data_IF_869882685853
#
_entry.id   IF_869882685853
#
_cell.length_a   1.000
_cell.length_b   1.000
_cell.length_c   1.000
_cell.angle_alpha   90.00
_cell.angle_beta   90.00
_cell.angle_gamma   90.00
#
_symmetry.space_group_name_H-M   'P 1'
#
loop_
_entity.id
_entity.type
_entity.pdbx_description
1 polymer ?
#
# COMPACT_ATOMS: atom_id res chain seq x y z
N UNK A 1 13.35 -6.14 14.82
CA UNK A 1 11.96 -5.80 15.40
C UNK A 1 12.21 -4.45 15.47
N UNK A 2 11.91 -3.92 14.65
CA UNK A 2 11.78 -2.25 14.55
C UNK A 2 11.39 -1.26 15.54
N UNK A 3 11.57 -0.77 16.01
CA UNK A 3 11.11 0.39 17.55
C UNK A 3 9.75 0.75 16.84
N UNK A 4 8.66 0.67 17.70
CA UNK A 4 7.12 0.81 17.68
C UNK A 4 7.14 2.87 17.59
N UNK A 5 8.05 3.17 18.00
CA UNK A 5 7.76 4.78 18.10
C UNK A 5 8.24 5.08 16.29
N UNK A 6 9.43 4.89 15.98
CA UNK A 6 10.17 5.12 14.66
C UNK A 6 8.72 4.73 13.65
N UNK A 7 8.28 3.44 13.68
CA UNK A 7 6.92 3.66 12.70
C UNK A 7 5.69 4.03 12.52
N UNK A 8 5.18 4.57 14.11
CA UNK A 8 4.83 5.71 14.02
C UNK A 8 5.04 7.19 13.38
N UNK A 9 6.47 7.54 13.96
CA UNK A 9 6.79 8.65 13.05
C UNK A 9 6.61 8.56 11.36
N UNK A 10 7.11 7.85 10.85
CA UNK A 10 6.99 7.15 9.43
C UNK A 10 5.84 7.19 8.97
N UNK A 11 4.80 6.46 9.47
CA UNK A 11 3.27 6.68 9.34
C UNK A 11 2.52 8.31 9.31
N UNK A 12 2.91 9.18 10.07
CA UNK A 12 2.59 10.34 9.94
C UNK A 12 3.26 10.89 8.99
N UNK A 13 4.44 10.40 8.51
CA UNK A 13 5.33 11.53 6.91
C UNK A 13 5.26 10.55 6.00
N UNK A 14 4.19 9.15 6.05
CA UNK A 14 4.06 8.44 5.06
C UNK A 14 3.17 8.80 3.70
N UNK A 15 3.66 9.59 2.57
CA UNK A 15 2.62 9.55 0.81
C UNK A 15 2.44 8.75 0.30
N UNK A 16 0.96 9.18 -0.33
CA UNK A 16 0.49 7.66 -1.23
C UNK A 16 0.90 8.09 -2.91
N UNK A 17 1.76 7.77 -4.01
CA UNK A 17 1.82 8.22 -5.06
C UNK A 17 1.00 8.19 -6.05
N UNK A 18 0.69 7.30 -6.17
CA UNK A 18 -0.83 6.69 -6.99
C UNK A 18 -0.04 6.88 -8.50
N UNK A 19 -0.38 5.62 -9.20
CA UNK A 19 -0.21 5.29 -10.55
C UNK A 19 -1.49 5.48 -11.75
N UNK A 20 -1.90 6.29 -12.32
CA UNK A 20 -2.64 6.05 -13.39
C UNK A 20 -2.83 5.02 -14.44
N UNK A 21 -2.25 4.39 -14.06
CA UNK A 21 -2.44 3.26 -15.29
C UNK A 21 -3.04 1.93 -14.54
N UNK A 22 -3.59 2.11 -13.26
CA UNK A 22 -4.07 1.42 -13.03
C UNK A 22 -4.88 1.24 -12.04
N UNK A 23 -5.75 2.89 -12.75
CA UNK A 23 -7.22 2.94 -11.82
C UNK A 23 -8.12 3.44 -13.13
N UNK A 24 -8.91 2.64 -13.30
CA UNK A 24 -10.03 2.89 -14.37
C UNK A 24 -11.31 3.97 -13.97
N UNK A 25 -10.64 4.59 -12.89
CA UNK A 25 -11.97 5.38 -11.96
C UNK A 25 -11.20 6.45 -11.21
N UNK A 26 -10.48 7.95 -11.83
CA UNK A 26 -9.44 8.52 -11.42
C UNK A 26 -10.01 9.11 -10.20
N UNK A 27 -10.81 9.02 -9.48
CA UNK A 27 -11.05 9.65 -8.51
C UNK A 27 -10.58 11.27 -8.19
N UNK A 28 -10.08 11.74 -7.08
CA UNK A 28 -9.57 13.08 -6.72
C UNK A 28 -8.03 13.17 -7.03
N UNK A 29 -7.63 12.18 -7.83
CA UNK A 29 -5.77 11.71 -7.93
C UNK A 29 -5.53 13.01 -9.12
N UNK A 30 -6.40 13.86 -9.51
CA UNK A 30 -5.61 14.87 -10.42
C UNK A 30 -4.98 14.40 -11.40
N UNK A 31 -5.40 12.91 -11.97
CA UNK A 31 -4.47 12.17 -13.21
C UNK A 31 -5.23 12.33 -14.45
N UNK A 32 -4.43 12.98 -15.51
CA UNK A 32 -5.03 12.85 -16.73
C UNK A 32 -4.46 10.99 -17.76
N UNK A 33 -5.60 10.16 -17.19
CA UNK A 33 -5.62 8.88 -17.81
C UNK A 33 -5.17 8.63 -18.97
N UNK A 34 -4.31 7.52 -18.96
CA UNK A 34 -3.53 7.32 -20.56
C UNK A 34 -5.16 6.23 -21.08
N UNK A 35 -5.06 6.38 -22.65
CA UNK A 35 -6.11 6.06 -23.33
C UNK A 35 -6.28 4.31 -22.94
N UNK A 36 -5.43 3.46 -22.53
CA UNK A 36 -5.79 1.96 -22.64
C UNK A 36 -5.40 1.24 -21.57
N UNK A 37 -6.39 0.77 -21.03
CA UNK A 37 -6.00 -0.35 -19.88
C UNK A 37 -5.69 -1.74 -20.44
N UNK A 38 -3.90 -1.98 -19.87
CA UNK A 38 -3.41 -3.17 -20.11
C UNK A 38 -3.97 -4.61 -19.93
N UNK A 39 -4.72 -5.50 -20.12
CA UNK A 39 -4.62 -7.12 -19.72
C UNK A 39 -3.88 -7.42 -18.99
N UNK A 40 -4.41 -7.99 -18.00
CA UNK A 40 -3.09 -8.83 -17.03
C UNK A 40 -2.73 -8.09 -15.71
N UNK A 41 -3.32 -6.85 -15.34
CA UNK A 41 -2.56 -5.99 -14.17
C UNK A 41 -4.04 -6.16 -13.29
N UNK A 42 -3.82 -6.62 -12.14
CA UNK A 42 -4.80 -6.05 -10.72
C UNK A 42 -5.12 -5.24 -10.93
N UNK A 43 -6.73 -5.21 -10.81
CA UNK A 43 -7.28 -3.84 -10.94
C UNK A 43 -7.32 -3.10 -9.37
N UNK A 44 -7.12 -2.08 -9.07
CA UNK A 44 -7.28 -1.39 -7.88
C UNK A 44 -8.95 -1.38 -7.46
N UNK A 45 -9.54 -1.76 -8.65
CA UNK A 45 -11.03 -1.73 -8.42
C UNK A 45 -11.31 -3.10 -7.14
N UNK A 46 -10.98 -4.26 -7.72
CA UNK A 46 -10.97 -5.52 -6.37
C UNK A 46 -10.82 -4.86 -5.02
N UNK A 47 -9.94 -3.82 -4.36
CA UNK A 47 -10.36 -3.42 -3.61
C UNK A 47 -10.55 -2.59 -3.31
N UNK A 48 -11.29 -1.88 -4.01
CA UNK A 48 -12.20 -0.94 -3.12
C UNK A 48 -12.04 0.51 -3.10
N UNK A 49 -10.75 0.84 -2.97
CA UNK A 49 -10.00 1.74 -2.57
C UNK A 49 -10.26 3.23 -3.88
N UNK A 50 -11.17 4.03 -3.83
CA UNK A 50 -11.12 5.44 -4.72
C UNK A 50 -10.32 6.45 -4.37
N UNK A 51 -10.01 6.67 -3.00
CA UNK A 51 -9.60 7.70 -2.50
C UNK A 51 -8.08 7.97 -2.02
N UNK A 52 -7.45 9.01 -2.05
CA UNK A 52 -5.81 8.61 -1.64
C UNK A 52 -6.01 8.94 -0.23
N UNK A 53 -6.46 9.22 0.35
CA UNK A 53 -6.84 9.29 2.02
C UNK A 53 -6.82 8.07 2.59
N UNK A 54 -7.74 7.20 1.93
CA UNK A 54 -7.87 5.93 2.09
C UNK A 54 -6.72 4.63 1.85
N UNK A 55 -6.13 4.79 0.75
CA UNK A 55 -4.54 4.46 0.44
C UNK A 55 -3.65 4.94 1.60
N UNK A 56 -3.72 6.53 1.97
CA UNK A 56 -2.40 6.66 3.12
C UNK A 56 -3.18 6.62 4.11
N UNK A 57 -4.34 6.19 4.94
CA UNK A 57 -4.79 5.59 5.70
C UNK A 57 -4.58 4.05 5.38
N UNK A 58 -4.20 2.99 4.87
CA UNK A 58 -3.81 1.75 4.78
C UNK A 58 -2.16 1.61 4.92
N UNK A 59 -1.75 2.84 4.27
CA UNK A 59 -0.09 3.03 4.58
C UNK A 59 0.16 2.95 5.97
N UNK A 60 -0.36 4.13 6.95
CA UNK A 60 -0.16 4.33 7.97
C UNK A 60 -0.41 3.52 8.96
N UNK A 61 -1.30 2.11 8.66
CA UNK A 61 -1.77 1.60 9.48
C UNK A 61 -1.11 -0.33 9.33
N UNK A 62 -0.63 -0.06 8.26
CA UNK A 62 0.35 -1.07 7.96
C UNK A 62 1.75 -0.46 8.84
N UNK A 63 2.17 0.34 8.79
CA UNK A 63 3.25 0.85 9.83
C UNK A 63 3.20 0.93 10.82
N UNK A 64 2.24 1.64 11.61
CA UNK A 64 1.55 1.38 13.01
C UNK A 64 1.59 -0.14 13.36
N UNK A 65 1.06 -1.12 12.42
CA UNK A 65 0.98 -2.58 13.15
C UNK A 65 2.21 -3.34 12.91
N UNK A 66 3.38 -2.71 11.91
CA UNK A 66 5.07 -3.08 11.89
C UNK A 66 4.95 -4.11 10.69
N UNK A 67 3.87 -4.11 9.95
CA UNK A 67 3.65 -5.15 8.41
C UNK A 67 5.13 -4.38 7.94
N UNK A 68 5.53 -4.61 7.59
CA UNK A 68 6.89 -3.68 7.08
C UNK A 68 8.15 -4.95 6.37
N UNK A 69 8.50 -4.48 5.49
CA UNK A 69 9.57 -4.90 5.26
C UNK A 69 11.46 -5.26 6.14
N UNK A 70 11.84 -5.85 6.36
CA UNK A 70 13.33 -5.98 7.02
C UNK A 70 13.94 -4.87 5.90
N UNK A 71 13.44 -5.19 4.55
CA UNK A 71 14.90 -4.00 3.53
C UNK A 71 14.30 -2.91 3.72
N UNK A 72 14.98 -1.60 3.73
CA UNK A 72 15.12 -0.34 3.76
C UNK A 72 15.99 0.32 2.65
N UNK A 73 15.32 1.37 2.10
CA UNK A 73 15.83 2.77 1.52
C UNK A 73 15.80 4.27 2.21
N UNK A 74 16.80 4.92 2.70
CA UNK A 74 16.75 5.55 3.33
C UNK A 74 16.03 6.06 4.45
N UNK A 75 15.98 4.89 5.22
CA UNK A 75 15.19 5.20 6.37
C UNK A 75 13.40 4.39 6.38
N UNK A 76 12.87 4.14 4.67
CA UNK A 76 12.30 3.91 4.56
C UNK A 76 11.73 2.30 4.36
N UNK A 77 10.63 1.70 4.92
CA UNK A 77 10.57 0.09 4.47
C UNK A 77 10.67 -0.22 2.75
N UNK A 78 11.05 -1.33 2.09
CA UNK A 78 10.75 -1.53 1.04
C UNK A 78 9.12 -1.75 0.38
N UNK A 79 8.79 -2.31 1.52
CA UNK A 79 7.62 -2.96 1.34
C UNK A 79 6.66 -2.84 2.76
N UNK A 80 5.29 -2.04 2.39
CA UNK A 80 4.59 -2.15 3.61
C UNK A 80 3.18 -2.54 2.71
N UNK A 81 2.71 -3.66 4.16
CA UNK A 81 1.38 -4.30 4.41
C UNK A 81 0.61 -4.04 4.60
N UNK A 82 -0.75 -4.14 3.94
CA UNK A 82 -2.00 -3.46 4.29
C UNK A 82 -3.20 -4.78 4.31
N UNK A 83 -4.37 -4.41 5.11
CA UNK A 83 -5.35 -5.40 4.99
C UNK A 83 -6.63 -4.24 4.50
N UNK A 84 -7.21 -4.63 3.34
CA UNK A 84 -8.94 -3.33 3.35
C UNK A 84 -9.98 -4.17 4.73
N UNK A 85 -11.00 -3.32 4.61
CA UNK A 85 -11.97 -3.93 5.64
C UNK A 85 -12.60 -4.74 5.30
N UNK A 86 -12.69 -5.41 4.06
CA UNK A 86 -13.53 -6.50 3.41
C UNK A 86 -11.82 -7.89 3.53
N UNK A 87 -11.30 -7.25 3.72
CA UNK A 87 -9.83 -9.27 4.22
C UNK A 87 -8.96 -9.05 2.94
N UNK A 88 -9.11 -7.91 2.25
CA UNK A 88 -8.18 -8.16 1.28
C UNK A 88 -6.56 -7.39 1.04
N UNK A 89 -5.73 -8.79 1.20
CA UNK A 89 -3.90 -8.13 1.60
C UNK A 89 -3.34 -7.24 0.69
N UNK A 90 -3.22 -6.23 0.58
CA UNK A 90 -2.00 -5.48 -0.08
C UNK A 90 -1.07 -5.22 -0.10
N UNK A 91 0.22 -4.91 -1.32
CA UNK A 91 1.40 -4.64 -0.90
C UNK A 91 1.33 -3.52 -1.39
N UNK A 92 2.32 -2.63 -0.90
CA UNK A 92 2.89 -1.43 -1.13
C UNK A 92 4.30 -0.87 -1.20
N UNK A 93 4.74 -0.76 -2.86
CA UNK A 93 6.11 -0.48 -2.82
C UNK A 93 6.69 0.61 -2.63
N UNK A 94 7.54 0.96 -2.27
CA UNK A 94 8.41 2.20 -2.29
C UNK A 94 8.73 2.82 -3.20
N UNK A 95 8.24 4.11 -3.83
CA UNK A 95 8.80 4.53 -5.25
C UNK A 95 9.46 6.00 -4.81
N UNK A 96 9.78 6.42 -3.54
CA UNK A 96 10.55 7.26 -4.09
C UNK A 96 10.91 7.53 -2.64
N UNK A 97 11.91 7.10 -2.15
CA UNK A 97 12.85 6.62 -0.90
C UNK A 97 13.11 8.46 -0.14
N UNK A 98 13.46 9.14 -0.99
CA UNK A 98 13.47 10.51 -0.55
C UNK A 98 12.61 11.42 0.11
N UNK A 99 10.89 11.16 -0.44
CA UNK A 99 9.73 11.74 0.39
C UNK A 99 9.02 10.27 0.73
N UNK A 100 9.47 9.44 1.27
CA UNK A 100 8.57 8.39 1.78
C UNK A 100 6.81 7.73 0.86
N UNK A 101 7.40 7.88 -0.60
CA UNK A 101 6.33 7.97 -1.36
C UNK A 101 5.99 6.09 -1.85
N UNK A 102 5.08 5.76 -1.88
CA UNK A 102 4.74 4.69 -1.93
C UNK A 102 3.66 4.11 -3.07
N UNK A 103 3.58 3.27 -3.85
CA UNK A 103 3.01 2.84 -4.90
C UNK A 103 1.97 1.26 -4.19
N UNK A 104 0.48 1.54 -4.28
CA UNK A 104 0.52 0.01 -4.01
C UNK A 104 -0.15 -0.70 -4.50
N UNK A 105 -0.87 -2.24 -4.82
CA UNK A 105 -1.26 -2.97 -5.22
C UNK A 105 -2.13 -4.10 -4.80
N UNK A 106 -3.46 -4.74 -5.09
CA UNK A 106 -4.07 -6.59 -4.40
C UNK A 106 -2.98 -7.23 -4.76
N UNK A 107 -2.42 -8.00 -3.32
CA UNK A 107 -1.91 -9.48 -3.57
C UNK A 107 -2.56 -10.46 -4.04
N UNK A 108 -2.44 -11.25 -5.20
CA UNK A 108 -2.83 -12.16 -5.38
C UNK A 108 -3.47 -13.24 -4.22
N UNK A 109 -4.44 -14.12 -4.29
CA UNK A 109 -5.24 -15.00 -3.12
C UNK A 109 -4.51 -16.22 -3.03
N UNK A 110 -3.61 -16.74 -4.25
CA UNK A 110 -2.74 -17.34 -4.00
C UNK A 110 -1.58 -17.30 -3.67
N UNK A 111 -1.02 -15.97 -3.63
CA UNK A 111 0.10 -15.63 -2.85
C UNK A 111 0.64 -16.17 -0.85
N UNK A 112 1.51 -17.06 -0.99
CA UNK A 112 1.17 -17.76 0.40
C UNK A 112 1.80 -16.48 1.38
N UNK A 113 1.82 -15.15 1.05
CA UNK A 113 2.66 -14.07 1.99
C UNK A 113 1.16 -13.29 2.11
N UNK A 114 0.31 -13.06 0.98
CA UNK A 114 -1.48 -12.68 1.52
C UNK A 114 -2.06 -13.38 2.63
N UNK A 115 -2.09 -14.72 2.60
CA UNK A 115 -2.22 -15.29 3.86
C UNK A 115 -1.67 -14.92 5.17
N UNK A 116 0.08 -14.64 5.28
CA UNK A 116 0.74 -14.52 6.59
C UNK A 116 0.08 -13.02 6.71
N UNK A 117 0.27 -12.06 5.76
CA UNK A 117 -0.61 -10.49 6.10
C UNK A 117 -1.91 -10.30 6.43
N UNK A 118 -2.83 -11.15 6.11
CA UNK A 118 -3.67 -11.40 6.86
C UNK A 118 -4.29 -11.84 7.78
N UNK A 119 -3.34 -12.96 8.36
CA UNK A 119 -3.12 -13.48 9.86
C UNK A 119 -2.38 -12.61 10.96
N UNK A 120 -1.50 -11.78 10.30
CA UNK A 120 -0.86 -10.89 11.07
C UNK A 120 -1.99 -9.43 11.60
N UNK A 121 -2.70 -9.38 10.57
CA UNK A 121 -3.03 -7.63 10.38
C UNK A 121 -4.09 -7.96 11.63
N UNK A 122 -4.80 -9.68 11.52
CA UNK A 122 -5.63 -9.36 12.29
C UNK A 122 -5.04 -9.57 14.17
N UNK A 123 -3.64 -9.54 14.43
CA UNK A 123 -2.89 -10.09 15.83
C UNK A 123 -3.03 -8.47 16.62
N UNK A 124 -3.49 -8.30 17.95
CA UNK A 124 -3.36 -6.78 18.41
C UNK A 124 -1.70 -5.83 18.30
#
# INVERSE_FOLDING_TARGET
>A
MESTSRLATLADAVTYGGNPEHKRNPGDFGLKPPSLPRQGKSLCDNAAIFLRSDAVNLLREGLRRGLVSCQQRNGWPQNIWAVTGHGLALEAMLENAAVGTYHGYPMLPEDPLAEEVIERWGQP
#
